data_IF_289536729152
#
_entry.id   IF_289536729152
#
_cell.length_a   1.000
_cell.length_b   1.000
_cell.length_c   1.000
_cell.angle_alpha   90.00
_cell.angle_beta   90.00
_cell.angle_gamma   90.00
#
_symmetry.space_group_name_H-M   'P 1'
#
loop_
_entity.id
_entity.type
_entity.pdbx_description
1 polymer ?
#
# COMPACT_ATOMS: atom_id res chain seq x y z
N UNK A 1 12.89 -22.08 8.69
CA UNK A 1 13.57 -21.00 7.66
C UNK A 1 13.10 -19.66 8.15
N UNK A 2 13.75 -18.95 8.40
CA UNK A 2 13.76 -17.64 9.55
C UNK A 2 13.73 -16.67 8.48
N UNK A 3 12.73 -15.99 7.57
CA UNK A 3 12.61 -15.19 7.42
C UNK A 3 12.39 -14.21 7.66
N UNK A 4 13.33 -13.07 8.06
CA UNK A 4 12.88 -12.09 9.37
C UNK A 4 12.84 -10.55 8.43
N UNK A 5 11.24 -10.80 8.55
CA UNK A 5 10.82 -9.90 7.62
C UNK A 5 11.01 -8.06 8.33
N UNK A 6 11.25 -7.38 7.43
CA UNK A 6 11.01 -5.76 7.97
C UNK A 6 10.08 -5.67 9.03
N UNK A 7 10.42 -5.11 10.25
CA UNK A 7 9.50 -4.38 10.70
C UNK A 7 8.23 -3.89 10.32
N UNK A 8 8.02 -2.87 9.00
CA UNK A 8 6.86 -2.42 8.32
C UNK A 8 5.86 -3.60 7.93
N UNK A 9 6.59 -4.95 7.32
CA UNK A 9 6.18 -5.60 7.13
C UNK A 9 5.19 -6.83 7.27
N UNK A 10 5.96 -6.67 8.76
CA UNK A 10 5.17 -7.54 10.27
C UNK A 10 3.61 -6.60 10.21
N UNK A 11 4.13 -5.33 10.52
CA UNK A 11 3.22 -4.71 10.68
C UNK A 11 1.50 -4.77 10.03
N UNK A 12 2.24 -4.49 8.68
CA UNK A 12 1.16 -4.73 7.40
C UNK A 12 0.66 -6.41 7.99
N UNK A 13 1.14 -7.35 8.21
CA UNK A 13 0.62 -8.74 8.36
C UNK A 13 -0.19 -8.69 9.54
N UNK A 14 0.03 -8.06 10.26
CA UNK A 14 -0.86 -8.05 12.06
C UNK A 14 -1.50 -7.36 11.76
N UNK A 15 -1.77 -5.90 11.48
CA UNK A 15 -2.90 -5.13 11.23
C UNK A 15 -4.39 -5.57 10.73
N UNK A 16 -3.97 -6.31 9.22
CA UNK A 16 -4.72 -6.77 8.40
C UNK A 16 -5.18 -8.18 8.60
N UNK A 17 -4.59 -8.52 9.80
CA UNK A 17 -4.41 -10.32 10.46
C UNK A 17 -4.46 -11.30 9.00
N UNK A 18 -3.07 -11.39 8.55
CA UNK A 18 -2.69 -11.74 7.42
C UNK A 18 -2.39 -13.37 7.97
N UNK A 19 -2.61 -14.71 7.26
CA UNK A 19 -1.99 -15.97 7.28
C UNK A 19 -1.63 -16.67 6.37
N UNK A 20 -0.14 -16.89 6.05
CA UNK A 20 0.70 -17.81 5.43
C UNK A 20 -0.10 -19.18 5.52
N UNK A 21 -0.94 -19.30 3.61
CA UNK A 21 -1.76 -20.52 3.37
C UNK A 21 -0.64 -21.33 2.64
N UNK A 22 -0.72 -22.44 2.64
CA UNK A 22 -0.29 -24.02 1.97
C UNK A 22 0.30 -23.46 0.52
N UNK A 23 0.05 -22.80 0.05
CA UNK A 23 0.45 -22.07 -1.05
C UNK A 23 1.47 -21.04 -1.22
N UNK A 24 1.69 -20.67 -0.06
CA UNK A 24 2.64 -19.61 0.28
C UNK A 24 2.05 -18.19 -0.13
N UNK A 25 0.86 -18.35 -0.24
CA UNK A 25 -0.15 -17.11 -0.44
C UNK A 25 -0.33 -16.39 1.26
N UNK A 26 -0.48 -15.35 0.88
CA UNK A 26 -0.79 -14.44 2.18
C UNK A 26 -2.83 -14.20 2.11
N UNK A 27 -3.20 -14.63 3.00
CA UNK A 27 -4.48 -14.32 2.84
C UNK A 27 -5.11 -13.96 4.27
N UNK A 28 -6.44 -13.33 4.26
CA UNK A 28 -7.92 -12.93 4.84
C UNK A 28 -8.53 -13.87 5.52
N UNK A 29 -8.67 -14.57 6.79
CA UNK A 29 -9.89 -15.68 7.01
C UNK A 29 -11.06 -14.76 7.75
N UNK A 30 -11.87 -15.19 7.03
CA UNK A 30 -12.97 -14.27 7.77
C UNK A 30 -13.41 -14.99 8.91
N UNK A 31 -13.83 -14.41 9.93
CA UNK A 31 -14.37 -14.50 11.25
C UNK A 31 -15.64 -15.67 11.09
N UNK A 32 -15.75 -16.94 11.62
CA UNK A 32 -16.40 -18.06 12.06
C UNK A 32 -16.65 -18.87 10.71
N UNK A 33 -15.55 -18.73 9.54
CA UNK A 33 -15.80 -19.59 8.50
C UNK A 33 -16.46 -19.05 7.45
N UNK A 34 -17.18 -18.54 7.16
CA UNK A 34 -18.84 -18.19 6.52
C UNK A 34 -18.41 -17.52 4.99
N UNK A 35 -17.32 -17.20 4.64
CA UNK A 35 -16.71 -16.89 3.56
C UNK A 35 -15.57 -17.85 2.98
N UNK A 36 -14.96 -17.79 1.92
CA UNK A 36 -13.88 -18.18 1.36
C UNK A 36 -12.62 -17.49 1.80
N UNK A 37 -11.30 -17.51 2.28
CA UNK A 37 -10.09 -16.78 2.52
C UNK A 37 -10.43 -15.77 1.29
N UNK A 38 -10.21 -14.45 1.57
CA UNK A 38 -9.52 -13.57 0.94
C UNK A 38 -7.27 -13.35 0.04
N UNK A 39 -6.92 -14.43 -0.93
CA UNK A 39 -5.87 -14.16 -0.92
C UNK A 39 -5.60 -13.07 -1.66
N UNK A 40 -4.41 -12.26 -1.33
CA UNK A 40 -3.52 -10.85 -1.52
C UNK A 40 -2.38 -11.26 -2.38
N UNK A 41 -1.48 -11.90 -2.00
CA UNK A 41 -0.22 -11.97 -2.13
C UNK A 41 0.81 -12.98 -1.88
N UNK A 42 1.90 -13.65 -2.84
CA UNK A 42 2.57 -14.78 -2.19
C UNK A 42 3.54 -14.08 -1.09
N UNK A 43 4.18 -14.91 -0.71
CA UNK A 43 5.38 -14.82 0.33
C UNK A 43 6.27 -14.13 -0.25
N UNK A 44 7.03 -14.54 -2.31
CA UNK A 44 7.67 -14.28 -2.84
C UNK A 44 7.52 -12.80 -2.86
N UNK A 45 5.71 -11.99 -2.82
CA UNK A 45 5.94 -10.69 -3.20
C UNK A 45 6.24 -9.95 -2.11
N UNK A 46 6.16 -10.27 -0.57
CA UNK A 46 6.58 -10.22 0.36
C UNK A 46 7.91 -9.67 0.48
N UNK A 47 8.47 -10.67 -0.01
CA UNK A 47 10.16 -10.82 -0.02
C UNK A 47 11.19 -9.69 -0.97
N UNK A 48 10.22 -9.28 -2.00
CA UNK A 48 11.05 -8.17 -3.07
C UNK A 48 9.89 -6.82 -2.96
N UNK A 49 9.27 -6.67 -2.50
CA UNK A 49 8.81 -5.66 -2.14
C UNK A 49 8.10 -4.87 -0.79
N UNK A 50 8.21 -4.13 -1.00
CA UNK A 50 7.73 -3.02 0.47
C UNK A 50 6.43 -3.01 1.10
N UNK A 51 6.58 -2.77 2.50
CA UNK A 51 5.04 -2.87 2.76
C UNK A 51 4.12 -2.13 2.25
N UNK A 52 4.81 -0.63 1.90
CA UNK A 52 3.50 0.09 0.74
C UNK A 52 3.11 -0.81 -0.48
N UNK A 53 3.64 -1.58 -1.00
CA UNK A 53 3.20 -2.41 -2.17
C UNK A 53 2.32 -3.57 -1.59
N UNK A 54 2.74 -3.88 -0.32
CA UNK A 54 1.75 -4.92 0.35
C UNK A 54 0.50 -4.46 0.56
N UNK A 55 -0.11 -3.36 1.51
CA UNK A 55 -0.96 -2.24 1.15
C UNK A 55 -1.49 -2.19 0.28
N UNK A 56 -0.95 -1.28 -1.08
CA UNK A 56 -1.31 -1.34 -1.85
C UNK A 56 -2.21 -2.48 -2.82
N UNK A 57 -1.21 -3.82 -2.69
CA UNK A 57 -1.97 -5.06 -2.90
C UNK A 57 -3.57 -5.49 -2.10
N UNK A 58 -3.32 -5.32 -1.21
CA UNK A 58 -5.03 -5.12 -0.02
C UNK A 58 -5.74 -4.35 -0.69
N UNK A 59 -5.42 -3.04 -0.96
CA UNK A 59 -6.68 -2.44 -1.79
C UNK A 59 -6.39 -1.99 -3.36
N UNK A 60 -6.15 -3.25 -3.53
CA UNK A 60 -6.21 -4.12 -5.23
C UNK A 60 -6.01 -2.60 -6.29
N UNK A 61 -4.96 -2.25 -5.87
CA UNK A 61 -4.00 -1.14 -6.80
C UNK A 61 -3.33 -1.91 -7.75
N UNK A 62 -3.02 -1.50 -9.32
CA UNK A 62 -2.43 -2.11 -9.97
C UNK A 62 -1.06 -2.57 -10.21
N UNK A 63 -0.30 -2.91 -10.64
CA UNK A 63 1.06 -3.40 -10.51
C UNK A 63 2.22 -1.84 -10.74
N UNK A 64 1.40 -1.02 -12.06
CA UNK A 64 2.25 0.26 -12.29
C UNK A 64 2.49 1.35 -11.08
N UNK A 65 1.35 1.12 -10.42
CA UNK A 65 0.64 2.24 -9.34
C UNK A 65 2.07 2.04 -8.11
N UNK A 66 1.88 0.56 -7.90
CA UNK A 66 3.14 -0.35 -7.29
C UNK A 66 4.36 0.18 -7.37
N UNK A 67 4.78 -0.24 -8.59
CA UNK A 67 6.16 0.41 -8.92
C UNK A 67 6.80 1.34 -9.05
N UNK A 68 5.49 2.79 -9.71
CA UNK A 68 6.21 3.98 -9.24
C UNK A 68 6.05 4.46 -7.90
N UNK A 69 5.27 4.38 -7.07
CA UNK A 69 5.73 4.44 -5.80
C UNK A 69 7.06 4.04 -5.12
N UNK A 70 7.19 2.80 -5.40
CA UNK A 70 8.13 2.26 -4.81
C UNK A 70 9.35 3.27 -4.87
N UNK A 71 9.46 3.34 -6.32
CA UNK A 71 10.87 3.83 -6.85
C UNK A 71 10.68 5.30 -6.43
N UNK A 72 10.01 6.07 -5.46
CA UNK A 72 9.84 7.11 -5.34
C UNK A 72 9.27 7.48 -4.16
N UNK A 73 9.95 6.27 -3.16
CA UNK A 73 8.95 6.64 -2.02
C UNK A 73 9.43 7.72 -1.22
N UNK A 74 11.11 7.88 -1.05
CA UNK A 74 11.33 9.52 -0.16
C UNK A 74 10.47 10.60 -0.40
N UNK A 75 9.46 10.78 -1.75
CA UNK A 75 8.93 11.88 -1.98
C UNK A 75 7.62 11.46 -1.39
N UNK A 76 7.27 10.76 -0.79
CA UNK A 76 6.34 10.43 0.04
C UNK A 76 6.17 10.18 1.55
N UNK A 77 5.31 11.09 2.21
CA UNK A 77 4.94 11.03 3.80
C UNK A 77 3.48 10.23 3.84
N UNK A 78 3.63 9.07 4.79
CA UNK A 78 2.44 8.27 5.06
C UNK A 78 1.41 8.91 6.06
N UNK A 79 -0.13 9.31 6.00
CA UNK A 79 -0.96 9.74 6.14
C UNK A 79 -2.15 9.11 6.60
N UNK A 80 -2.86 9.34 7.86
CA UNK A 80 -3.68 8.67 7.54
C UNK A 80 -4.99 10.09 8.63
N UNK A 81 -6.44 9.81 8.40
CA UNK A 81 -7.43 10.58 8.59
C UNK A 81 -7.93 10.67 10.04
N UNK A 82 -8.33 11.53 10.51
CA UNK A 82 -9.20 11.40 12.08
C UNK A 82 -10.07 12.50 12.24
N UNK A 83 -11.43 12.27 12.27
CA UNK A 83 -11.87 13.06 12.45
C UNK A 83 -12.05 14.13 13.66
N UNK A 84 -11.19 13.94 14.41
CA UNK A 84 -10.70 14.51 15.96
C UNK A 84 -9.82 15.59 15.47
N UNK A 85 -8.11 14.94 15.02
CA UNK A 85 -7.13 15.39 14.74
C UNK A 85 -7.06 15.92 12.77
N UNK A 86 -7.52 15.36 12.03
CA UNK A 86 -7.64 15.64 10.69
C UNK A 86 -6.59 14.93 10.32
N UNK A 87 -5.58 15.30 9.53
CA UNK A 87 -4.62 14.15 9.05
C UNK A 87 -3.48 14.20 9.71
N UNK A 88 -2.63 12.78 10.42
CA UNK A 88 -2.12 12.64 11.06
C UNK A 88 -0.66 11.90 10.45
N UNK A 89 0.48 12.37 10.57
CA UNK A 89 1.75 10.85 10.09
C UNK A 89 1.36 9.84 11.04
N UNK A 90 1.40 8.53 9.74
CA UNK A 90 1.16 7.11 10.37
C UNK A 90 2.56 6.39 9.35
N UNK A 91 2.10 5.45 10.36
CA UNK A 91 2.98 3.88 9.91
C UNK A 91 2.55 3.54 8.76
N UNK A 92 3.09 2.93 8.02
CA UNK A 92 2.98 2.53 6.93
C UNK A 92 1.56 1.40 6.86
N UNK A 93 1.48 0.53 7.84
CA UNK A 93 0.11 -0.24 7.78
C UNK A 93 -1.44 0.62 8.26
N UNK A 94 -1.41 2.09 8.26
CA UNK A 94 -2.62 3.09 8.90
C UNK A 94 -2.51 4.03 7.86
N UNK A 95 -1.59 3.64 6.64
CA UNK A 95 -1.31 4.56 4.91
C UNK A 95 -2.96 4.58 4.53
N UNK A 96 -3.65 5.62 4.59
CA UNK A 96 -4.71 6.17 3.46
C UNK A 96 -4.44 7.10 2.55
N UNK A 97 -3.66 8.02 2.90
CA UNK A 97 -3.11 9.31 1.93
C UNK A 97 -1.56 8.95 1.92
N UNK A 98 -0.92 9.78 0.95
CA UNK A 98 0.28 9.53 1.04
C UNK A 98 0.79 11.21 0.35
N UNK A 99 0.98 11.95 0.82
CA UNK A 99 1.75 13.34 1.29
C UNK A 99 2.68 14.03 0.46
N UNK A 100 2.65 14.08 -0.69
CA UNK A 100 3.62 13.86 -2.04
C UNK A 100 4.54 15.44 -0.93
N UNK A 101 5.98 15.28 -0.98
CA UNK A 101 6.79 16.42 -0.23
C UNK A 101 6.99 17.47 -0.86
N UNK A 102 6.57 17.64 -2.55
CA UNK A 102 7.50 18.70 -3.10
C UNK A 102 5.92 19.35 -3.59
N UNK A 103 4.64 18.73 -4.02
CA UNK A 103 3.80 19.29 -4.81
C UNK A 103 2.43 19.73 -3.45
N UNK A 104 2.85 19.43 -2.09
CA UNK A 104 2.20 19.24 -0.98
C UNK A 104 0.79 18.67 -1.04
N UNK A 105 0.44 17.95 -1.75
CA UNK A 105 -1.04 17.27 -2.02
C UNK A 105 -1.15 16.21 -1.50
N UNK A 106 -2.11 15.63 -0.76
CA UNK A 106 -2.64 14.12 -0.52
C UNK A 106 -2.92 13.80 -1.33
N UNK A 107 -2.52 12.33 -1.41
CA UNK A 107 -2.73 11.64 -2.39
C UNK A 107 -3.55 10.24 -1.87
N UNK A 108 -4.67 10.71 -1.90
CA UNK A 108 -5.87 8.93 -1.42
C UNK A 108 -5.26 7.52 -2.16
N UNK A 109 -5.52 6.31 -1.71
CA UNK A 109 -5.40 5.23 -1.54
C UNK A 109 -6.45 5.09 -2.61
N UNK A 110 -7.46 5.48 -1.77
CA UNK A 110 -9.07 5.46 -2.73
C UNK A 110 -9.23 6.05 -4.04
N UNK A 111 -8.50 7.44 -4.19
CA UNK A 111 -8.85 8.03 -5.55
C UNK A 111 -7.63 6.91 -6.12
N UNK A 112 -6.41 6.70 -6.32
CA UNK A 112 -5.46 5.77 -6.92
C UNK A 112 -5.73 4.51 -7.08
N UNK A 113 -6.87 3.78 -6.25
CA UNK A 113 -7.70 2.88 -7.06
C UNK A 113 -8.66 2.88 -8.27
N UNK A 114 -9.00 4.21 -7.90
CA UNK A 114 -10.18 4.62 -9.14
C UNK A 114 -9.65 5.20 -10.38
N UNK A 115 -8.77 5.59 -10.63
CA UNK A 115 -7.59 5.41 -11.74
C UNK A 115 -7.68 4.15 -12.39
N UNK A 116 -8.30 3.80 -13.73
CA UNK A 116 -8.27 2.83 -14.11
C UNK A 116 -7.14 2.64 -15.59
N UNK A 117 -7.51 4.10 -15.93
CA UNK A 117 -6.66 4.28 -17.42
C UNK A 117 -5.55 4.80 -17.06
N UNK A 118 -4.50 4.00 -17.88
CA UNK A 118 -3.14 4.15 -17.43
C UNK A 118 -2.55 5.48 -17.97
N UNK A 119 -2.88 6.01 -18.85
CA UNK A 119 -2.58 7.10 -19.14
C UNK A 119 -2.60 8.28 -18.54
N UNK A 120 -3.97 8.34 -17.65
CA UNK A 120 -4.59 9.05 -16.89
C UNK A 120 -3.65 9.06 -15.61
N UNK A 121 -2.83 7.70 -15.35
CA UNK A 121 -1.82 7.49 -14.07
C UNK A 121 -0.51 7.73 -14.74
N UNK A 122 -0.34 7.72 -15.99
CA UNK A 122 1.19 8.65 -16.36
C UNK A 122 1.22 10.12 -16.01
N UNK A 123 -0.07 10.99 -16.34
CA UNK A 123 -0.65 12.08 -15.87
C UNK A 123 -0.34 12.81 -15.00
N UNK A 124 -0.50 12.09 -14.02
CA UNK A 124 -0.60 12.12 -12.55
C UNK A 124 1.25 11.97 -11.83
N UNK A 125 1.41 10.76 -12.15
CA UNK A 125 2.75 10.73 -12.26
C UNK A 125 3.69 11.93 -12.56
N UNK A 126 4.00 12.31 -14.25
CA UNK A 126 4.64 13.33 -14.74
C UNK A 126 3.92 15.09 -13.99
N UNK A 127 2.93 14.97 -13.51
CA UNK A 127 2.25 16.34 -12.54
C UNK A 127 3.17 16.72 -11.57
N UNK A 128 3.23 15.12 -10.92
CA UNK A 128 4.29 15.16 -9.57
C UNK A 128 5.72 14.91 -9.96
N UNK A 129 6.10 14.84 -10.91
CA UNK A 129 7.57 14.64 -10.91
C UNK A 129 7.55 16.47 -11.20
N UNK A 130 6.80 17.29 -11.84
CA UNK A 130 7.37 18.42 -12.70
C UNK A 130 7.45 19.36 -10.93
N UNK A 131 7.13 19.12 -9.52
CA UNK A 131 7.06 20.15 -8.95
C UNK A 131 8.53 19.42 -8.17
N UNK A 132 9.28 18.47 -8.95
CA UNK A 132 10.38 18.37 -8.27
C UNK A 132 11.79 18.88 -8.38
N UNK A 133 11.89 20.18 -9.35
CA UNK A 133 12.58 21.31 -10.00
C UNK A 133 12.88 22.17 -9.32
#
# INVERSE_FOLDING_TARGET
>A
MDCRLEEQKKKVIQAYRLHLNSNCNWEYIHPKGKYQPIEYFSQKFVEKHSALAMVFQIHKLCFAKIKYFENNLDDFIPYSYSFKSGFERCEMHKVQFLYHIYSHYMIGIAELQDIKDIDEFKKLCAYLESFKN
#
